data_IF_716602144873
#
_entry.id   IF_716602144873
#
_cell.length_a   1.000
_cell.length_b   1.000
_cell.length_c   1.000
_cell.angle_alpha   90.00
_cell.angle_beta   90.00
_cell.angle_gamma   90.00
#
_symmetry.space_group_name_H-M   'P 1'
#
loop_
_entity.id
_entity.type
_entity.pdbx_description
1 polymer ?
#
# COMPACT_ATOMS: atom_id res chain seq x y z
N UNK A 1 -36.93 52.24 -84.75
CA UNK A 1 -35.57 51.24 -84.50
C UNK A 1 -35.01 51.35 -83.04
N UNK A 2 -35.23 52.56 -82.63
CA UNK A 2 -34.72 52.30 -81.11
C UNK A 2 -35.66 51.94 -80.10
N UNK A 3 -36.12 51.26 -80.12
CA UNK A 3 -37.06 50.10 -78.84
C UNK A 3 -36.30 48.73 -79.20
N UNK A 4 -35.83 48.00 -80.53
CA UNK A 4 -35.19 47.29 -80.34
C UNK A 4 -33.56 47.29 -79.96
N UNK A 5 -33.10 48.54 -79.73
CA UNK A 5 -31.75 48.41 -79.43
C UNK A 5 -31.44 48.61 -77.97
N UNK A 6 -32.65 49.53 -77.26
CA UNK A 6 -32.67 49.27 -75.71
C UNK A 6 -33.28 48.36 -75.06
N UNK A 7 -33.89 47.17 -75.75
CA UNK A 7 -34.29 45.69 -75.51
C UNK A 7 -32.35 44.63 -75.50
N UNK A 8 -31.97 44.91 -76.31
CA UNK A 8 -30.67 44.00 -76.86
C UNK A 8 -29.63 44.77 -75.59
N UNK A 9 -29.75 45.79 -75.34
CA UNK A 9 -28.73 46.38 -74.15
C UNK A 9 -29.34 45.56 -72.59
N UNK A 10 -30.57 45.93 -72.84
CA UNK A 10 -31.17 45.47 -71.16
C UNK A 10 -30.73 44.01 -71.40
N UNK A 11 -31.16 42.94 -72.15
CA UNK A 11 -30.64 41.92 -72.52
C UNK A 11 -29.08 41.48 -72.25
N UNK A 12 -28.55 41.94 -72.55
CA UNK A 12 -26.79 42.13 -72.56
C UNK A 12 -26.44 42.43 -70.49
N UNK A 13 -27.30 43.18 -70.04
CA UNK A 13 -27.40 43.65 -69.15
C UNK A 13 -27.13 42.91 -68.01
N UNK A 14 -28.80 42.33 -68.44
CA UNK A 14 -29.35 41.08 -67.11
C UNK A 14 -28.55 39.70 -67.36
N UNK A 15 -28.20 39.64 -69.10
CA UNK A 15 -26.84 38.32 -69.14
C UNK A 15 -25.56 38.29 -68.48
N UNK A 16 -25.31 39.34 -68.20
CA UNK A 16 -23.86 40.18 -67.62
C UNK A 16 -24.42 39.96 -66.03
N UNK A 17 -25.58 39.97 -65.82
CA UNK A 17 -25.44 40.06 -64.20
C UNK A 17 -25.64 38.41 -63.63
N UNK A 18 -26.53 37.77 -64.30
CA UNK A 18 -26.87 36.40 -64.20
C UNK A 18 -25.65 35.05 -64.30
N UNK A 19 -24.93 36.01 -65.23
CA UNK A 19 -22.97 35.06 -65.46
C UNK A 19 -22.59 35.49 -64.32
N UNK A 20 -22.49 36.63 -63.85
CA UNK A 20 -21.56 37.11 -62.86
C UNK A 20 -22.08 36.04 -61.59
N UNK A 21 -23.44 35.92 -61.19
CA UNK A 21 -23.82 36.07 -59.93
C UNK A 21 -23.74 34.15 -60.24
N UNK A 22 -23.84 33.54 -61.30
CA UNK A 22 -23.51 32.00 -61.72
C UNK A 22 -22.22 31.59 -61.30
N UNK A 23 -21.06 32.22 -61.97
CA UNK A 23 -19.36 32.33 -61.33
C UNK A 23 -19.32 32.82 -59.99
N UNK A 24 -20.06 33.75 -59.29
CA UNK A 24 -19.86 33.73 -57.67
C UNK A 24 -20.32 32.51 -56.87
N UNK A 25 -21.19 31.70 -57.24
CA UNK A 25 -21.95 30.89 -57.05
C UNK A 25 -21.10 29.22 -57.30
N UNK A 26 -20.33 29.32 -58.44
CA UNK A 26 -20.25 28.30 -58.78
C UNK A 26 -18.30 28.64 -58.23
N UNK A 27 -17.49 29.60 -57.58
CA UNK A 27 -16.77 30.13 -56.69
C UNK A 27 -16.53 29.31 -55.79
N UNK A 28 -17.76 29.52 -55.01
CA UNK A 28 -17.99 29.35 -53.24
C UNK A 28 -18.35 27.56 -53.53
N UNK A 29 -18.41 26.67 -54.35
CA UNK A 29 -18.52 25.26 -54.03
C UNK A 29 -17.16 24.99 -54.09
N UNK A 30 -16.30 25.11 -53.98
CA UNK A 30 -14.96 23.82 -53.60
C UNK A 30 -15.20 23.71 -52.26
N UNK A 31 -15.59 22.41 -52.17
CA UNK A 31 -15.82 21.71 -51.20
C UNK A 31 -14.51 21.87 -49.88
N UNK A 32 -14.54 22.34 -48.92
CA UNK A 32 -13.69 22.90 -47.98
C UNK A 32 -12.38 21.80 -47.39
N UNK A 33 -13.03 20.48 -48.00
CA UNK A 33 -11.95 19.08 -48.25
C UNK A 33 -10.80 19.50 -48.93
N UNK A 34 -11.16 20.01 -50.87
CA UNK A 34 -10.26 20.32 -51.73
C UNK A 34 -9.66 21.51 -51.39
N UNK A 35 -9.38 22.55 -49.97
CA UNK A 35 -8.52 23.47 -50.05
C UNK A 35 -6.69 22.69 -49.19
N UNK A 36 -5.67 22.70 -50.05
CA UNK A 36 -4.73 22.08 -49.30
C UNK A 36 -4.46 22.53 -47.64
N UNK A 37 -4.55 24.07 -47.92
CA UNK A 37 -4.17 24.56 -46.32
C UNK A 37 -5.29 24.53 -45.41
N UNK A 38 -6.44 23.68 -45.66
CA UNK A 38 -7.70 23.25 -44.68
C UNK A 38 -6.94 21.95 -44.27
N UNK A 39 -6.75 21.11 -45.26
CA UNK A 39 -6.18 19.75 -44.80
C UNK A 39 -4.84 20.01 -44.18
N UNK A 40 -4.05 20.49 -44.31
CA UNK A 40 -2.77 20.84 -43.57
C UNK A 40 -2.82 21.41 -41.84
N UNK A 41 -4.01 22.41 -42.19
CA UNK A 41 -4.13 22.66 -40.72
C UNK A 41 -4.74 21.87 -39.62
N UNK A 42 -6.22 21.00 -40.71
CA UNK A 42 -6.57 19.88 -39.86
C UNK A 42 -5.87 18.69 -39.42
N UNK A 43 -4.47 18.26 -40.16
CA UNK A 43 -3.75 16.97 -39.63
C UNK A 43 -2.73 18.20 -38.84
N UNK A 44 -2.21 19.22 -38.73
CA UNK A 44 -1.48 19.81 -37.94
C UNK A 44 -1.97 19.77 -36.56
N UNK A 45 -3.48 19.98 -36.33
CA UNK A 45 -4.65 19.98 -35.22
C UNK A 45 -4.14 18.77 -34.67
N UNK A 46 -4.85 17.55 -35.77
CA UNK A 46 -4.54 16.16 -35.09
C UNK A 46 -3.52 16.01 -34.65
N UNK A 47 -2.19 16.58 -34.85
CA UNK A 47 -1.07 15.83 -34.56
C UNK A 47 -0.40 16.59 -33.21
N UNK A 48 -1.13 18.23 -33.20
CA UNK A 48 -1.31 18.76 -31.83
C UNK A 48 -1.93 17.97 -30.86
N UNK A 49 -3.22 17.42 -30.79
CA UNK A 49 -3.60 16.90 -30.12
C UNK A 49 -3.03 15.32 -29.70
N UNK A 50 -2.36 14.98 -30.80
CA UNK A 50 -2.02 13.08 -30.06
C UNK A 50 -0.58 13.50 -29.68
N UNK A 51 0.40 14.42 -29.99
CA UNK A 51 1.15 14.84 -28.84
C UNK A 51 1.24 15.29 -27.51
N UNK A 52 -0.14 15.81 -27.51
CA UNK A 52 -0.40 16.46 -26.47
C UNK A 52 -0.72 15.21 -25.59
N UNK A 53 -1.86 14.49 -25.80
CA UNK A 53 -2.42 13.16 -25.50
C UNK A 53 -0.98 12.13 -24.80
N UNK A 54 -0.02 11.52 -26.06
CA UNK A 54 0.67 10.89 -25.35
C UNK A 54 2.03 11.41 -24.70
N UNK A 55 1.94 13.04 -24.38
CA UNK A 55 3.00 14.11 -23.52
C UNK A 55 2.04 13.49 -22.29
N UNK A 56 0.84 13.73 -21.74
CA UNK A 56 0.08 13.79 -20.40
C UNK A 56 0.12 12.18 -20.37
N UNK A 57 0.09 11.18 -21.61
CA UNK A 57 0.34 9.90 -20.79
C UNK A 57 1.62 9.32 -20.14
N UNK A 58 2.60 10.39 -20.60
CA UNK A 58 4.31 9.96 -19.93
C UNK A 58 4.08 10.76 -18.98
N UNK A 59 3.84 12.06 -18.98
CA UNK A 59 3.81 12.34 -17.06
C UNK A 59 3.16 11.74 -16.90
N UNK A 60 2.19 11.51 -16.59
CA UNK A 60 1.72 10.42 -15.53
C UNK A 60 2.39 9.02 -14.88
N UNK A 61 3.22 8.47 -16.22
CA UNK A 61 3.67 7.14 -16.26
C UNK A 61 5.49 7.60 -15.22
N UNK A 62 5.64 8.99 -15.67
CA UNK A 62 6.51 9.15 -15.09
C UNK A 62 6.53 9.82 -13.35
N UNK A 63 5.49 10.14 -13.13
CA UNK A 63 5.09 10.29 -12.01
C UNK A 63 5.16 9.29 -11.12
N UNK A 64 3.97 8.54 -11.29
CA UNK A 64 4.18 6.93 -10.97
C UNK A 64 5.59 6.69 -10.54
N UNK A 65 6.47 6.24 -11.48
CA UNK A 65 7.64 5.92 -11.40
C UNK A 65 8.58 6.86 -10.52
N UNK A 66 9.03 8.33 -10.27
CA UNK A 66 9.09 8.97 -9.15
C UNK A 66 8.48 9.08 -7.62
N UNK A 67 7.20 8.40 -7.77
CA UNK A 67 6.88 8.36 -6.42
C UNK A 67 7.01 6.79 -5.72
N UNK A 68 7.14 5.60 -6.90
CA UNK A 68 7.77 4.38 -6.68
C UNK A 68 9.12 4.20 -6.35
N UNK A 69 9.63 5.60 -6.80
CA UNK A 69 11.51 5.76 -6.20
C UNK A 69 11.48 6.12 -5.14
N UNK A 70 10.93 7.26 -4.73
CA UNK A 70 10.89 7.97 -3.39
C UNK A 70 10.02 6.98 -1.87
N UNK A 71 9.05 5.85 -2.79
CA UNK A 71 8.93 5.02 -1.45
C UNK A 71 9.62 4.00 -1.35
N UNK A 72 10.30 3.63 -2.38
CA UNK A 72 11.68 2.84 -1.76
C UNK A 72 12.54 2.92 -1.08
N UNK A 73 12.76 4.09 -1.31
CA UNK A 73 13.94 5.22 -0.34
C UNK A 73 13.88 5.21 0.95
N UNK A 74 12.59 6.15 1.21
CA UNK A 74 11.73 5.53 2.64
C UNK A 74 11.78 4.02 3.27
N UNK A 75 11.45 2.97 2.44
CA UNK A 75 11.35 1.55 2.27
C UNK A 75 12.84 1.04 2.77
N UNK A 76 13.82 1.61 2.20
CA UNK A 76 15.02 1.53 2.40
C UNK A 76 15.63 1.90 3.91
N UNK A 77 15.31 3.07 4.60
CA UNK A 77 15.69 3.80 5.25
C UNK A 77 14.65 3.17 6.81
N UNK A 78 13.76 3.20 6.43
CA UNK A 78 12.65 2.13 7.66
C UNK A 78 13.20 0.81 7.98
N UNK A 79 13.75 0.34 6.78
CA UNK A 79 14.48 -1.17 7.10
C UNK A 79 15.43 -1.26 8.05
N UNK A 80 16.08 -0.01 8.07
CA UNK A 80 17.66 0.21 8.61
C UNK A 80 17.23 0.89 10.15
N UNK A 81 16.12 0.78 10.18
CA UNK A 81 15.93 2.02 11.80
C UNK A 81 16.20 0.37 13.06
N UNK A 82 15.86 -0.72 12.83
CA UNK A 82 16.43 -1.78 13.96
C UNK A 82 17.55 -1.99 13.80
N UNK A 83 18.24 -2.00 12.76
CA UNK A 83 19.56 -2.32 12.98
C UNK A 83 20.34 -0.92 13.56
N UNK A 84 20.22 0.06 13.91
CA UNK A 84 20.33 1.17 14.30
C UNK A 84 19.73 1.38 16.02
N UNK A 85 18.98 1.02 15.87
CA UNK A 85 18.59 0.59 17.67
C UNK A 85 19.03 -0.80 17.97
N UNK A 86 19.54 -1.45 17.28
CA UNK A 86 20.42 -2.92 18.49
C UNK A 86 21.76 -2.15 18.59
N UNK A 87 22.24 -1.28 17.54
CA UNK A 87 23.83 -0.47 17.67
C UNK A 87 23.54 0.73 18.74
N UNK A 88 22.49 1.39 18.72
CA UNK A 88 22.22 2.48 20.25
C UNK A 88 22.07 1.52 21.10
N UNK A 89 21.71 0.77 21.58
CA UNK A 89 21.57 -0.18 22.51
C UNK A 89 23.11 -0.40 23.33
N UNK A 90 23.77 -1.25 21.92
CA UNK A 90 24.97 -1.89 22.58
C UNK A 90 25.80 -0.88 22.60
N UNK A 91 25.83 0.62 21.65
CA UNK A 91 26.83 1.79 22.40
C UNK A 91 26.98 2.49 23.25
N UNK A 92 25.34 2.61 24.19
CA UNK A 92 24.92 3.36 24.79
C UNK A 92 24.89 2.25 26.23
N UNK A 93 25.32 1.32 26.34
CA UNK A 93 24.70 0.20 27.33
C UNK A 93 24.67 0.87 28.33
N UNK A 94 25.88 1.67 28.90
CA UNK A 94 26.50 2.26 30.19
C UNK A 94 25.64 3.85 30.37
N UNK A 95 25.28 4.31 29.26
CA UNK A 95 24.38 5.18 29.80
C UNK A 95 22.70 5.81 28.93
N UNK A 96 21.78 5.17 29.79
CA UNK A 96 20.10 4.98 29.76
C UNK A 96 20.03 6.52 29.28
N UNK A 97 20.13 7.78 29.18
CA UNK A 97 20.15 8.92 29.54
C UNK A 97 19.98 9.52 27.72
N UNK A 98 21.23 8.52 26.99
CA UNK A 98 21.77 9.05 26.09
C UNK A 98 20.88 7.84 25.33
N UNK A 99 20.35 6.43 25.55
CA UNK A 99 19.61 5.49 24.79
C UNK A 99 18.02 6.11 24.83
N UNK A 100 17.61 6.66 25.88
CA UNK A 100 16.40 7.27 25.75
C UNK A 100 16.49 8.55 24.87
N UNK A 101 17.27 9.38 24.62
CA UNK A 101 17.42 10.31 23.68
C UNK A 101 17.50 10.07 22.55
N UNK A 102 18.49 9.38 22.01
CA UNK A 102 18.68 9.03 20.73
C UNK A 102 17.49 7.89 20.00
N UNK A 103 17.26 7.00 21.30
CA UNK A 103 15.40 5.96 20.70
C UNK A 103 14.43 6.83 20.43
N UNK A 104 14.50 8.01 21.06
CA UNK A 104 13.31 8.96 21.10
C UNK A 104 13.66 9.65 19.62
N UNK A 105 14.50 10.05 19.18
CA UNK A 105 15.06 10.39 17.83
C UNK A 105 14.52 9.99 16.77
N UNK A 106 15.10 8.77 17.21
CA UNK A 106 14.47 7.31 15.59
C UNK A 106 13.24 7.06 15.52
N UNK A 107 12.56 7.20 17.09
CA UNK A 107 10.88 7.03 16.76
C UNK A 107 10.35 7.98 16.18
N UNK A 108 11.15 9.38 16.06
CA UNK A 108 10.38 10.62 15.73
C UNK A 108 10.85 10.27 13.92
N UNK A 109 11.83 9.43 13.75
CA UNK A 109 12.42 9.45 12.41
C UNK A 109 11.56 8.44 11.69
N UNK A 110 11.16 7.34 11.95
CA UNK A 110 10.40 5.99 11.98
C UNK A 110 8.79 6.81 11.88
N UNK A 111 8.22 7.43 12.71
CA UNK A 111 7.10 7.99 12.69
C UNK A 111 6.74 8.56 11.26
N UNK A 112 7.95 9.80 10.94
CA UNK A 112 7.86 10.94 9.85
C UNK A 112 8.23 10.13 8.52
N UNK A 113 9.06 8.91 8.26
CA UNK A 113 9.12 8.12 7.37
C UNK A 113 7.89 7.40 6.62
N UNK A 114 7.31 6.72 7.84
CA UNK A 114 6.06 5.84 7.90
C UNK A 114 4.88 6.79 7.84
N UNK A 115 4.56 7.64 7.80
CA UNK A 115 3.44 8.86 7.42
C UNK A 115 3.35 9.21 6.06
N UNK A 116 4.75 9.38 5.46
CA UNK A 116 5.40 10.11 4.50
C UNK A 116 5.03 8.78 3.16
N UNK A 117 5.69 7.63 3.67
CA UNK A 117 5.79 6.62 2.72
C UNK A 117 3.84 6.10 2.17
N UNK A 118 3.38 6.22 3.88
CA UNK A 118 2.09 5.84 3.44
C UNK A 118 1.34 6.87 3.06
N UNK A 119 1.39 7.93 3.17
CA UNK A 119 0.56 9.40 1.84
C UNK A 119 1.19 8.76 0.54
N UNK A 120 2.57 8.30 0.27
CA UNK A 120 2.85 7.62 -1.34
C UNK A 120 2.05 6.97 -1.69
N UNK A 121 1.85 6.13 -1.03
CA UNK A 121 1.16 4.69 -1.26
C UNK A 121 -0.51 5.27 -2.08
N UNK A 122 -0.70 5.72 -1.07
CA UNK A 122 -2.26 6.38 -1.30
C UNK A 122 -2.36 7.26 -2.69
N UNK A 123 -1.17 7.88 -2.91
CA UNK A 123 -1.48 8.57 -4.43
C UNK A 123 -0.75 7.50 -5.32
N UNK A 124 -0.37 6.41 -5.30
CA UNK A 124 0.10 5.07 -6.20
C UNK A 124 -1.40 4.65 -6.42
N UNK A 125 -1.56 4.31 -7.92
CA UNK A 125 -2.75 3.31 -8.38
C UNK A 125 -2.23 2.17 -7.61
N UNK A 126 -3.87 1.18 -7.17
CA UNK A 126 -3.46 -0.35 -6.45
C UNK A 126 -3.01 -1.34 -7.28
N UNK A 127 -2.80 -1.25 -8.20
CA UNK A 127 -1.81 -2.32 -9.23
C UNK A 127 -0.51 -2.01 -9.34
N UNK A 128 -0.06 -0.87 -8.51
CA UNK A 128 1.23 -0.45 -8.32
C UNK A 128 2.18 -0.82 -7.04
N UNK A 129 0.85 -0.84 -6.18
CA UNK A 129 1.41 -1.08 -4.57
C UNK A 129 1.81 -2.61 -4.42
N UNK A 130 2.19 -3.26 -3.85
CA UNK A 130 2.55 -4.60 -3.14
C UNK A 130 2.62 -4.94 -1.87
N UNK A 131 1.80 -6.14 -1.54
CA UNK A 131 1.53 -6.62 -0.33
C UNK A 131 2.53 -5.89 0.52
N UNK A 132 3.40 -6.20 0.11
CA UNK A 132 4.53 -6.24 0.99
C UNK A 132 5.24 -4.61 1.40
N UNK A 133 5.30 -3.86 0.51
CA UNK A 133 5.19 -2.27 1.27
C UNK A 133 4.48 -1.99 1.83
N UNK A 134 3.01 -2.42 1.35
CA UNK A 134 1.67 -2.18 2.46
C UNK A 134 2.23 -2.29 3.77
N UNK A 135 2.37 -3.79 4.00
CA UNK A 135 2.83 -4.34 5.10
C UNK A 135 4.14 -3.81 5.98
N UNK A 136 5.41 -3.53 5.26
CA UNK A 136 6.19 -2.91 5.79
C UNK A 136 6.14 -1.74 6.26
N UNK A 137 5.41 -0.61 5.51
CA UNK A 137 4.95 0.58 5.81
C UNK A 137 3.83 0.60 7.43
N UNK A 138 3.05 -0.56 7.11
CA UNK A 138 1.90 -1.24 8.49
C UNK A 138 3.05 -1.30 9.57
N UNK A 139 3.56 -2.03 9.51
CA UNK A 139 4.59 -2.01 10.60
C UNK A 139 5.46 -0.83 11.02
N UNK A 140 5.93 0.07 10.20
CA UNK A 140 6.51 1.20 10.73
C UNK A 140 5.43 2.17 11.46
N UNK A 141 4.47 1.92 11.36
CA UNK A 141 3.19 3.00 11.14
C UNK A 141 3.19 2.81 12.93
N UNK A 142 2.88 1.48 12.75
CA UNK A 142 2.76 0.37 14.45
C UNK A 142 3.52 0.88 15.69
N UNK A 143 4.39 0.59 15.10
CA UNK A 143 6.23 1.28 16.20
C UNK A 143 5.99 2.91 16.40
N UNK A 144 5.49 3.70 15.48
CA UNK A 144 4.98 5.00 15.80
C UNK A 144 3.73 4.91 16.50
N UNK A 145 2.56 4.10 17.04
CA UNK A 145 1.68 4.21 17.49
C UNK A 145 0.82 5.39 16.67
N UNK A 146 1.40 5.11 14.99
CA UNK A 146 0.03 5.07 14.43
C UNK A 146 -0.90 4.75 14.34
N UNK A 147 -1.78 3.74 15.19
CA UNK A 147 -2.52 2.76 14.99
C UNK A 147 -3.40 2.73 14.25
N UNK A 148 -4.39 3.62 13.64
CA UNK A 148 -4.88 3.89 12.41
C UNK A 148 -4.91 3.97 11.25
N UNK A 149 -3.72 4.13 10.92
CA UNK A 149 -3.18 4.19 9.54
C UNK A 149 -2.53 2.98 9.26
N UNK A 150 -1.87 2.22 10.13
CA UNK A 150 -1.33 1.22 10.56
C UNK A 150 -2.23 -0.18 10.03
N UNK A 151 -3.30 0.10 10.88
CA UNK A 151 -4.72 -0.99 10.03
C UNK A 151 -4.68 -0.55 8.74
N UNK A 152 -5.34 0.50 8.38
CA UNK A 152 -5.58 0.62 7.09
C UNK A 152 -4.58 -0.34 6.08
N UNK A 153 -3.51 0.34 6.66
CA UNK A 153 -1.94 -0.38 5.75
C UNK A 153 -1.98 -2.13 6.02
N UNK A 154 -2.27 -2.70 6.74
CA UNK A 154 -2.78 -3.82 6.86
C UNK A 154 -3.79 -4.62 6.22
N UNK A 155 -4.82 -3.90 6.58
CA UNK A 155 -6.08 -4.04 5.60
C UNK A 155 -5.70 -4.08 4.37
N UNK A 156 -4.93 -3.04 3.51
CA UNK A 156 -4.19 -2.99 2.20
C UNK A 156 -3.61 -4.22 1.80
N UNK A 157 -2.71 -4.65 2.54
CA UNK A 157 -1.51 -5.50 2.63
C UNK A 157 -2.71 -6.59 2.76
N UNK A 158 -3.21 -7.26 3.17
CA UNK A 158 -3.87 -8.39 3.22
C UNK A 158 -4.93 -8.76 2.06
N UNK A 159 -5.60 -7.54 1.27
CA UNK A 159 -6.24 -7.39 0.29
C UNK A 159 -5.24 -7.52 -1.41
N UNK A 160 -4.29 -7.23 -1.30
CA UNK A 160 -2.95 -7.22 -2.33
C UNK A 160 -1.87 -8.70 -2.52
N UNK A 161 -2.47 -9.29 -0.87
CA UNK A 161 -1.77 -10.39 -0.92
C UNK A 161 -1.65 -11.90 -1.27
N UNK A 162 -0.60 -11.95 -2.52
CA UNK A 162 -0.96 -13.18 -3.14
C UNK A 162 0.10 -14.27 -2.48
N UNK A 163 0.61 -14.07 -1.53
CA UNK A 163 1.47 -14.95 -1.03
C UNK A 163 0.94 -15.36 0.60
N UNK A 164 1.60 -16.47 1.12
CA UNK A 164 0.81 -16.75 2.57
C UNK A 164 1.32 -15.81 3.74
N UNK A 165 2.56 -16.04 3.82
CA UNK A 165 3.97 -15.51 4.43
C UNK A 165 2.79 -13.57 4.66
N UNK A 166 2.86 -13.06 3.70
CA UNK A 166 2.43 -11.32 3.56
C UNK A 166 0.79 -11.48 4.15
N UNK A 167 -0.22 -12.23 3.62
CA UNK A 167 -1.04 -12.60 4.05
C UNK A 167 -1.44 -12.76 5.88
N UNK A 168 -0.68 -13.61 6.15
CA UNK A 168 -0.72 -14.29 8.08
C UNK A 168 -0.34 -12.99 8.65
N UNK A 169 0.87 -12.32 8.06
CA UNK A 169 1.75 -11.35 8.72
C UNK A 169 0.56 -9.89 8.64
N UNK A 170 -0.20 -9.62 7.63
CA UNK A 170 -1.17 -8.73 7.88
C UNK A 170 -2.26 -8.87 9.04
N UNK A 171 -2.55 -9.94 8.45
CA UNK A 171 -3.49 -10.49 10.23
C UNK A 171 -3.18 -10.36 11.26
N UNK A 172 -2.06 -10.75 11.70
CA UNK A 172 -1.86 -10.55 12.98
C UNK A 172 -1.09 -9.30 13.19
N UNK A 173 -1.25 -8.38 12.74
CA UNK A 173 -0.90 -6.78 12.70
C UNK A 173 -1.96 -6.54 12.70
N UNK A 174 -2.94 -6.67 12.27
CA UNK A 174 -4.28 -6.43 12.48
C UNK A 174 -4.87 -6.50 13.58
N UNK A 175 -4.58 -8.16 14.00
CA UNK A 175 -5.10 -8.63 15.20
C UNK A 175 -4.15 -7.65 16.76
N UNK A 176 -3.00 -7.64 16.52
CA UNK A 176 -2.65 -6.20 17.29
C UNK A 176 -3.20 -5.31 17.90
N UNK A 177 -3.45 -4.53 16.46
CA UNK A 177 -3.74 -3.02 16.62
C UNK A 177 -5.07 -3.13 17.39
N UNK A 178 -5.77 -4.06 17.18
CA UNK A 178 -7.71 -4.49 17.75
C UNK A 178 -7.31 -4.80 19.24
N UNK A 179 -6.63 -5.22 19.70
CA UNK A 179 -6.12 -5.22 20.85
C UNK A 179 -6.19 -4.32 21.85
N UNK A 180 -4.75 -3.68 21.01
CA UNK A 180 -4.54 -2.09 21.65
C UNK A 180 -5.11 -1.22 21.45
N UNK A 181 -6.64 -1.56 20.78
CA UNK A 181 -7.71 -0.67 20.86
C UNK A 181 -8.65 -0.94 21.32
N UNK A 182 -8.88 -2.00 22.30
CA UNK A 182 -9.78 -2.59 23.40
C UNK A 182 -10.87 -3.70 22.66
N UNK A 183 -10.54 -3.63 20.99
CA UNK A 183 -11.09 -4.65 20.06
C UNK A 183 -10.97 -5.63 20.37
N UNK A 184 -10.78 -7.19 21.46
CA UNK A 184 -10.41 -7.57 21.63
C UNK A 184 -10.96 -9.00 20.69
N UNK A 185 -12.43 -9.09 20.56
CA UNK A 185 -13.38 -10.35 20.11
C UNK A 185 -12.87 -10.08 18.79
N UNK A 186 -12.42 -8.76 17.64
CA UNK A 186 -12.31 -8.67 16.58
C UNK A 186 -11.00 -9.18 16.35
N UNK A 187 -9.79 -8.96 17.16
CA UNK A 187 -8.45 -9.29 17.22
C UNK A 187 -8.47 -10.79 17.12
N UNK A 188 -9.11 -11.20 17.91
CA UNK A 188 -9.22 -13.34 18.00
C UNK A 188 -9.81 -13.29 16.32
N UNK A 189 -10.93 -12.65 16.11
CA UNK A 189 -11.09 -13.11 14.80
C UNK A 189 -9.95 -13.21 13.99
N UNK A 190 -8.88 -12.33 13.71
CA UNK A 190 -7.82 -11.94 13.15
C UNK A 190 -6.77 -13.01 13.27
N UNK A 191 -6.50 -13.21 14.01
CA UNK A 191 -5.55 -14.42 14.22
C UNK A 191 -6.49 -15.53 14.05
N UNK A 192 -7.38 -15.94 14.57
CA UNK A 192 -8.32 -17.25 14.33
C UNK A 192 -7.89 -17.32 12.33
N UNK A 193 -8.31 -16.02 11.73
CA UNK A 193 -8.26 -16.58 10.06
C UNK A 193 -7.15 -16.67 9.43
N UNK A 194 -5.74 -16.06 10.45
CA UNK A 194 -4.24 -16.28 10.48
C UNK A 194 -3.68 -17.36 10.43
N UNK A 195 -4.91 -18.90 11.88
CA UNK A 195 -4.60 -20.15 11.43
C UNK A 195 -5.08 -20.43 10.59
N UNK A 196 -6.22 -20.18 9.93
CA UNK A 196 -7.08 -20.79 9.23
C UNK A 196 -6.16 -20.56 7.87
N UNK A 197 -5.11 -19.90 7.30
CA UNK A 197 -4.87 -19.25 6.40
C UNK A 197 -4.63 -20.70 5.16
N UNK A 198 -3.96 -21.66 5.59
CA UNK A 198 -3.70 -23.13 4.73
C UNK A 198 -5.19 -23.44 4.27
N UNK A 199 -6.36 -22.99 4.33
CA UNK A 199 -7.70 -23.24 3.68
C UNK A 199 -7.52 -22.78 1.90
N UNK A 200 -6.78 -21.35 2.14
CA UNK A 200 -6.62 -20.70 1.22
C UNK A 200 -5.69 -21.20 0.21
N UNK A 201 -4.17 -21.08 0.94
CA UNK A 201 -3.25 -21.16 0.43
C UNK A 201 -2.58 -22.60 0.65
N UNK A 202 -2.90 -23.25 -0.26
CA UNK A 202 -2.67 -25.10 -0.46
C UNK A 202 -1.07 -25.42 -0.84
N UNK A 203 -0.70 -26.49 -0.02
CA UNK A 203 0.76 -27.63 -1.22
C UNK A 203 1.77 -27.12 -0.41
N UNK A 204 1.58 -26.16 1.00
CA UNK A 204 2.98 -25.87 2.35
C UNK A 204 2.83 -27.18 3.03
N UNK A 205 4.06 -27.93 3.54
CA UNK A 205 4.60 -28.89 4.12
C UNK A 205 4.10 -28.68 5.45
N UNK A 206 4.15 -30.10 6.43
CA UNK A 206 3.77 -29.83 7.58
C UNK A 206 4.33 -29.20 8.35
N UNK A 207 5.93 -28.85 7.99
CA UNK A 207 6.53 -28.28 9.34
C UNK A 207 6.33 -26.88 8.88
N UNK A 208 6.56 -26.34 7.58
CA UNK A 208 5.80 -25.02 7.12
C UNK A 208 4.22 -23.87 8.29
N UNK A 209 3.35 -25.27 7.96
CA UNK A 209 1.68 -25.45 8.36
C UNK A 209 2.10 -25.39 10.14
N UNK A 210 2.83 -25.93 11.02
CA UNK A 210 3.03 -25.96 12.26
C UNK A 210 3.93 -24.69 12.79
N UNK A 211 4.58 -24.47 12.17
CA UNK A 211 5.77 -23.30 12.78
C UNK A 211 4.74 -21.99 12.43
N UNK A 212 4.03 -22.12 11.18
CA UNK A 212 3.51 -20.66 11.30
C UNK A 212 1.77 -20.56 12.32
N UNK A 213 1.61 -21.94 12.37
CA UNK A 213 0.62 -21.89 13.74
C UNK A 213 1.32 -21.72 14.67
N UNK A 214 2.23 -21.84 15.33
CA UNK A 214 2.94 -22.06 16.29
C UNK A 214 3.14 -20.20 16.52
N UNK A 215 3.84 -19.75 15.79
CA UNK A 215 4.33 -18.38 16.19
C UNK A 215 3.15 -17.44 16.28
N UNK A 216 2.07 -17.93 15.09
CA UNK A 216 0.38 -16.80 15.67
C UNK A 216 0.42 -17.48 16.54
N UNK A 217 0.01 -18.23 17.42
CA UNK A 217 -0.29 -18.21 18.93
C UNK A 217 0.60 -17.46 19.87
N UNK A 218 1.99 -17.68 19.46
CA UNK A 218 2.92 -16.92 20.60
C UNK A 218 2.42 -15.36 19.93
N UNK A 219 2.01 -14.90 19.03
CA UNK A 219 1.36 -13.49 18.85
C UNK A 219 0.15 -13.26 19.45
N UNK A 220 -0.66 -14.30 19.14
CA UNK A 220 -2.04 -14.22 19.85
C UNK A 220 -1.94 -14.30 21.47
N UNK A 221 -0.91 -15.32 22.38
CA UNK A 221 -0.66 -15.02 23.50
C UNK A 221 -0.45 -13.79 24.08
N UNK A 222 0.86 -13.25 23.25
CA UNK A 222 1.51 -11.93 23.48
C UNK A 222 0.51 -10.73 23.57
N UNK A 223 -0.51 -10.47 22.38
CA UNK A 223 -1.80 -9.75 22.69
C UNK A 223 -2.68 -9.68 23.40
N UNK A 224 -2.99 -11.15 23.93
CA UNK A 224 -4.11 -11.27 25.50
C UNK A 224 -3.47 -10.89 26.13
N UNK A 225 -2.12 -11.19 26.35
CA UNK A 225 -1.38 -11.21 27.79
C UNK A 225 -1.09 -9.47 28.03
N UNK A 226 -0.83 -8.82 27.15
CA UNK A 226 -0.61 -7.39 26.83
C UNK A 226 -2.07 -7.03 27.58
N UNK A 227 -3.25 -7.39 26.98
CA UNK A 227 -4.82 -6.72 27.02
C UNK A 227 -5.09 -7.07 28.40
N UNK A 228 -3.96 -7.91 29.37
CA UNK A 228 -4.66 -8.40 30.78
C UNK A 228 -5.89 -9.43 30.48
N UNK A 229 -5.60 -10.04 29.76
CA UNK A 229 -6.68 -11.47 29.17
C UNK A 229 -5.78 -12.87 29.42
N UNK A 230 -4.85 -12.61 30.71
CA UNK A 230 -4.36 -13.81 31.05
C UNK A 230 -4.56 -15.06 31.20
N UNK A 231 -5.70 -15.61 31.62
CA UNK A 231 -6.42 -17.10 31.64
C UNK A 231 -6.44 -17.68 29.91
N UNK A 232 -6.85 -16.79 29.43
CA UNK A 232 -7.43 -17.27 28.05
C UNK A 232 -5.77 -17.39 27.13
N UNK A 233 -4.63 -16.38 27.64
CA UNK A 233 -3.82 -15.97 26.81
C UNK A 233 -2.74 -17.01 27.14
N UNK A 234 -2.78 -17.89 28.25
CA UNK A 234 -2.11 -19.61 28.45
C UNK A 234 -2.79 -20.44 27.92
N UNK A 235 -3.82 -20.59 27.32
CA UNK A 235 -4.35 -21.32 26.70
C UNK A 235 -3.79 -21.73 25.20
N UNK A 236 -3.42 -20.17 24.62
CA UNK A 236 -2.78 -20.20 23.27
C UNK A 236 -1.39 -20.47 23.39
N UNK A 237 -0.91 -20.58 24.63
CA UNK A 237 0.83 -20.73 24.88
C UNK A 237 0.75 -22.32 25.01
N UNK A 238 -0.49 -22.91 25.54
CA UNK A 238 -0.36 -24.72 25.63
C UNK A 238 -0.81 -25.15 24.63
N UNK A 239 -1.65 -24.38 23.66
CA UNK A 239 -1.68 -24.60 22.42
C UNK A 239 -0.10 -25.20 21.88
N UNK A 240 0.58 -23.81 21.38
CA UNK A 240 1.50 -23.62 21.21
C UNK A 240 2.71 -24.59 21.43
N UNK A 241 2.82 -25.35 22.23
CA UNK A 241 3.78 -26.26 23.21
C UNK A 241 3.47 -27.17 22.77
N UNK A 242 2.19 -27.53 22.79
CA UNK A 242 1.32 -29.14 22.23
C UNK A 242 1.76 -29.23 20.63
N UNK A 243 1.81 -28.13 20.12
CA UNK A 243 2.41 -28.32 18.41
C UNK A 243 3.46 -28.49 18.46
N UNK A 244 4.56 -27.88 19.10
CA UNK A 244 5.60 -27.63 18.81
C UNK A 244 6.44 -29.06 19.57
N UNK A 245 5.74 -29.84 20.31
CA UNK A 245 6.45 -31.28 20.42
C UNK A 245 6.06 -32.25 19.40
N UNK A 246 5.73 -31.99 18.26
CA UNK A 246 5.39 -32.94 16.89
C UNK A 246 6.36 -32.28 16.10
N UNK A 247 7.30 -31.40 15.98
CA UNK A 247 7.86 -31.18 15.19
C UNK A 247 9.50 -31.73 15.30
N UNK A 248 9.74 -31.81 14.05
CA UNK A 248 10.59 -32.57 14.32
C UNK A 248 12.10 -32.04 14.74
N UNK A 249 12.84 -32.88 15.75
CA UNK A 249 14.45 -32.36 16.56
C UNK A 249 14.90 -31.25 15.32
N UNK A 250 15.18 -30.26 15.51
CA UNK A 250 16.38 -29.06 14.84
C UNK A 250 16.59 -27.96 15.53
N UNK A 251 17.78 -26.96 14.67
CA UNK A 251 18.07 -25.92 15.25
C UNK A 251 16.42 -25.05 15.48
N UNK A 252 15.55 -25.16 14.65
CA UNK A 252 14.67 -24.06 14.32
C UNK A 252 13.63 -24.93 15.64
N UNK A 253 12.96 -25.92 16.16
CA UNK A 253 12.83 -26.60 17.09
C UNK A 253 13.23 -25.66 18.39
N UNK A 254 14.17 -25.84 18.35
CA UNK A 254 14.72 -25.33 19.83
C UNK A 254 14.68 -24.02 19.81
N UNK A 255 14.59 -23.30 18.81
CA UNK A 255 14.30 -21.79 19.07
C UNK A 255 12.74 -21.28 19.13
N UNK A 256 12.04 -22.39 18.84
CA UNK A 256 10.70 -22.30 19.12
C UNK A 256 10.33 -22.58 20.61
N UNK A 257 11.17 -23.75 20.87
CA UNK A 257 10.52 -24.27 22.52
C UNK A 257 11.13 -22.99 23.41
N UNK A 258 12.40 -22.23 22.85
CA UNK A 258 12.77 -21.37 23.86
C UNK A 258 11.87 -20.86 24.07
N UNK A 259 11.45 -19.76 22.73
CA UNK A 259 10.22 -18.61 23.06
C UNK A 259 9.42 -18.87 23.79
N UNK A 260 8.92 -20.09 23.47
CA UNK A 260 7.83 -20.54 24.39
C UNK A 260 8.16 -20.52 25.95
N UNK A 261 9.46 -21.04 26.34
CA UNK A 261 9.67 -21.18 27.75
C UNK A 261 10.15 -19.65 27.88
N UNK A 262 10.41 -18.50 26.91
CA UNK A 262 10.27 -17.61 27.61
C UNK A 262 9.16 -16.34 27.73
N UNK A 263 7.99 -16.85 27.01
CA UNK A 263 6.69 -16.61 27.19
C UNK A 263 6.10 -17.07 28.47
N UNK A 264 6.10 -18.16 28.92
CA UNK A 264 5.57 -18.76 30.59
C UNK A 264 6.44 -17.98 31.20
N UNK A 265 7.80 -17.79 31.24
CA UNK A 265 8.31 -17.07 32.46
C UNK A 265 7.86 -15.77 32.54
N UNK A 266 7.52 -14.77 31.63
CA UNK A 266 7.01 -13.81 31.89
C UNK A 266 5.57 -14.01 32.49
N UNK A 267 4.86 -14.75 32.61
CA UNK A 267 3.09 -14.69 32.97
C UNK A 267 3.65 -14.93 34.26
N UNK A 268 4.18 -15.92 34.58
CA UNK A 268 4.75 -16.05 36.03
C UNK A 268 5.07 -15.32 36.81
N UNK A 269 6.15 -14.47 36.31
CA UNK A 269 6.56 -13.01 36.93
C UNK A 269 5.22 -11.65 36.81
N UNK A 270 4.72 -11.85 36.49
CA UNK A 270 3.54 -10.93 36.63
C UNK A 270 2.87 -11.70 37.53
N UNK A 271 2.47 -12.65 37.53
CA UNK A 271 1.34 -13.54 38.41
C UNK A 271 2.20 -13.47 40.36
N UNK A 272 3.24 -13.49 40.18
CA UNK A 272 4.00 -13.06 41.70
C UNK A 272 3.76 -11.51 42.31
N UNK A 273 4.40 -10.54 41.29
CA UNK A 273 3.93 -9.52 41.18
C UNK A 273 2.29 -8.60 42.12
N UNK A 274 1.71 -9.27 40.95
CA UNK A 274 0.46 -8.71 41.51
C UNK A 274 -0.32 -9.67 42.68
N UNK A 275 0.33 -10.36 43.15
CA UNK A 275 -0.04 -10.71 44.87
C UNK A 275 1.14 -10.67 45.52
N UNK A 276 2.07 -9.81 45.35
CA UNK A 276 2.32 -8.56 46.44
C UNK A 276 2.07 -7.32 46.52
N UNK A 277 1.88 -6.68 45.74
CA UNK A 277 0.88 -5.81 45.52
C UNK A 277 -0.46 -5.32 46.76
N UNK A 278 -1.31 -6.47 47.14
CA UNK A 278 -2.20 -6.75 47.27
C UNK A 278 -2.23 -7.01 48.64
N UNK A 279 -0.82 -6.62 49.45
CA UNK A 279 -0.98 -6.61 50.69
C UNK A 279 -0.53 -5.24 51.25
#
# INVERSE_FOLDING_TARGET
MDGLEALNKNYLILKNEVDSIQISLLSQKTAWYKKIPVIISILALTFSFGTTYVSNKRIKIQDIQAIKSDLRNMLQQLSAIPSRNFELTKKYSDDPNAVAFVGGQINQENALLASQAAELIEQLPDDRVSAIEAYSVAVALQFSYQNQKAFEMYELSHNLATDMNTNVAAKRGMANILFISGQAEAGRVQFQEALNTFSIFKGYNDFIQKTTHIVTLLNWFGAESGSGFNAQSIQKLNEAENISKTLRPGPYTVQVQGQIQQARNQIIGLSIQSTTTAQ
#
